data_IF_613075819312
#
_entry.id   IF_613075819312
#
_cell.length_a   1.000
_cell.length_b   1.000
_cell.length_c   1.000
_cell.angle_alpha   90.00
_cell.angle_beta   90.00
_cell.angle_gamma   90.00
#
_symmetry.space_group_name_H-M   'P 1'
#
loop_
_entity.id
_entity.type
_entity.pdbx_description
1 polymer ?
#
# COMPACT_ATOMS: atom_id res chain seq x y z
N UNK A 1 29.74 58.64 -33.64
CA UNK A 1 30.55 58.39 -32.36
C UNK A 1 29.49 58.74 -30.93
N UNK A 2 29.72 58.03 -30.27
CA UNK A 2 29.66 58.06 -28.72
C UNK A 2 28.68 59.28 -28.00
N UNK A 3 27.93 58.15 -26.84
CA UNK A 3 27.10 58.51 -26.19
C UNK A 3 27.28 59.33 -24.62
N UNK A 4 26.81 60.17 -24.39
CA UNK A 4 26.86 60.72 -22.96
C UNK A 4 25.58 60.73 -22.10
N UNK A 5 24.37 60.34 -21.04
CA UNK A 5 24.54 60.58 -20.16
C UNK A 5 22.82 62.04 -19.76
N UNK A 6 21.47 61.94 -19.41
CA UNK A 6 21.67 61.18 -18.25
C UNK A 6 20.40 60.65 -17.69
N UNK A 7 20.44 59.62 -16.43
CA UNK A 7 18.81 59.42 -15.87
C UNK A 7 19.45 59.14 -14.45
N UNK A 8 18.36 60.09 -14.22
CA UNK A 8 18.10 60.05 -12.48
C UNK A 8 17.35 58.57 -12.04
N UNK A 9 18.10 58.51 -10.68
CA UNK A 9 17.64 57.41 -9.96
C UNK A 9 16.31 57.31 -9.41
N UNK A 10 16.49 55.83 -8.84
CA UNK A 10 15.16 55.08 -8.69
C UNK A 10 15.06 54.19 -7.77
N UNK A 11 16.02 53.85 -6.58
CA UNK A 11 15.36 52.90 -5.67
C UNK A 11 14.99 51.66 -5.75
N UNK A 12 15.93 50.95 -5.31
CA UNK A 12 15.96 48.83 -5.06
C UNK A 12 14.36 49.30 -4.56
N UNK A 13 13.83 48.34 -5.03
CA UNK A 13 12.76 47.26 -4.31
C UNK A 13 12.48 45.78 -4.57
N UNK A 14 13.40 45.36 -3.66
CA UNK A 14 13.22 43.54 -2.96
C UNK A 14 12.00 43.63 -3.15
N UNK A 15 11.18 42.89 -3.93
CA UNK A 15 9.86 42.59 -2.90
C UNK A 15 9.87 41.18 -3.49
N UNK A 16 10.03 40.18 -2.55
CA UNK A 16 9.89 38.70 -2.11
C UNK A 16 9.16 37.78 -3.13
N UNK A 17 9.47 37.20 -3.84
CA UNK A 17 8.81 36.27 -4.72
C UNK A 17 8.36 35.21 -2.92
N UNK A 18 7.67 35.15 -2.89
CA UNK A 18 6.71 33.96 -2.39
C UNK A 18 6.50 32.79 -2.90
N UNK A 19 7.25 32.67 -3.30
CA UNK A 19 7.15 31.09 -3.75
C UNK A 19 6.67 29.78 -2.79
N UNK A 20 5.39 29.87 -3.10
CA UNK A 20 4.78 28.80 -2.44
C UNK A 20 5.48 27.13 -2.41
N UNK A 21 5.97 27.58 -0.96
CA UNK A 21 6.53 26.13 -0.15
C UNK A 21 5.05 25.50 0.00
N UNK A 22 5.14 24.92 -0.97
CA UNK A 22 4.00 23.67 -0.82
C UNK A 22 4.58 22.45 0.28
N UNK A 23 3.88 22.18 0.89
CA UNK A 23 4.39 21.35 1.97
C UNK A 23 4.87 19.95 1.10
N UNK A 24 5.77 19.23 0.90
CA UNK A 24 6.57 18.54 0.37
C UNK A 24 5.90 17.29 1.38
N UNK A 25 4.58 16.81 0.65
CA UNK A 25 3.65 15.82 0.98
C UNK A 25 4.83 14.36 0.95
N UNK A 26 5.66 14.15 2.02
CA UNK A 26 6.36 12.90 1.99
C UNK A 26 6.11 12.17 0.87
N UNK A 27 5.74 11.57 0.13
CA UNK A 27 5.36 10.51 -0.72
C UNK A 27 6.06 9.21 0.03
N UNK A 28 5.27 8.24 0.24
CA UNK A 28 6.01 7.20 0.77
C UNK A 28 6.85 6.07 -0.28
N UNK A 29 7.83 6.44 -0.14
CA UNK A 29 8.74 5.86 -0.83
C UNK A 29 8.35 4.50 -0.80
N UNK A 30 8.84 4.19 -2.30
CA UNK A 30 8.47 2.55 -2.82
C UNK A 30 8.77 1.30 -1.73
N UNK A 31 9.97 1.60 -1.18
CA UNK A 31 10.71 0.83 -0.10
C UNK A 31 9.08 0.76 1.15
N UNK A 32 8.99 2.01 1.84
CA UNK A 32 8.03 1.91 3.12
C UNK A 32 6.69 1.71 2.36
N UNK A 33 6.51 1.68 1.17
CA UNK A 33 5.33 0.78 1.13
C UNK A 33 5.49 -0.47 1.26
N UNK A 34 6.70 -1.40 0.16
CA UNK A 34 7.01 -2.59 0.74
C UNK A 34 6.90 -3.54 1.73
N UNK A 35 7.33 -2.59 2.84
CA UNK A 35 6.96 -2.76 4.55
C UNK A 35 6.36 -3.35 4.75
N UNK A 36 5.22 -3.09 4.66
CA UNK A 36 3.99 -3.48 4.94
C UNK A 36 3.39 -4.85 4.93
N UNK A 37 4.74 -5.56 4.82
CA UNK A 37 4.61 -7.21 4.73
C UNK A 37 4.00 -8.08 3.84
N UNK A 38 5.14 -8.99 3.10
CA UNK A 38 4.15 -9.56 1.95
C UNK A 38 3.14 -10.58 2.64
N UNK A 39 2.48 -11.43 1.33
CA UNK A 39 1.41 -12.35 2.08
C UNK A 39 2.27 -13.47 2.61
N UNK A 40 1.44 -14.13 3.72
CA UNK A 40 1.96 -14.93 4.35
C UNK A 40 1.77 -16.53 3.33
N UNK A 41 0.75 -16.71 3.05
CA UNK A 41 1.02 -17.21 1.67
C UNK A 41 0.20 -17.03 0.66
N UNK A 42 0.84 -16.83 -0.48
CA UNK A 42 0.67 -16.96 -1.78
C UNK A 42 0.15 -17.65 -3.17
N UNK A 43 -1.05 -18.18 -2.43
CA UNK A 43 -2.20 -19.04 -3.31
C UNK A 43 -2.82 -18.72 -4.47
N UNK A 44 -3.05 -17.67 -4.40
CA UNK A 44 -4.17 -17.00 -5.55
C UNK A 44 -3.50 -16.90 -6.77
N UNK A 45 -2.01 -16.35 -7.12
CA UNK A 45 -1.73 -16.49 -8.34
C UNK A 45 -1.07 -18.12 -8.73
N UNK A 46 -0.95 -19.09 -7.83
CA UNK A 46 -1.00 -20.58 -7.91
C UNK A 46 -2.48 -20.75 -8.71
N UNK A 47 -3.71 -20.61 -8.15
CA UNK A 47 -4.91 -20.93 -8.58
C UNK A 47 -5.12 -20.71 -10.04
N UNK A 48 -5.09 -18.97 -10.15
CA UNK A 48 -5.18 -18.04 -11.22
C UNK A 48 -4.37 -18.87 -12.94
N UNK A 49 -3.15 -19.25 -12.55
CA UNK A 49 -2.47 -19.85 -13.44
C UNK A 49 -2.06 -21.29 -13.74
N UNK A 50 -2.86 -21.71 -13.02
CA UNK A 50 -3.46 -23.18 -12.86
C UNK A 50 -4.61 -23.68 -12.82
N UNK A 51 -5.74 -22.66 -13.69
CA UNK A 51 -7.37 -22.98 -13.43
C UNK A 51 -7.40 -24.21 -14.59
N UNK A 52 -6.71 -24.61 -15.45
CA UNK A 52 -6.92 -25.87 -16.03
C UNK A 52 -6.43 -27.31 -15.67
N UNK A 53 -5.03 -27.17 -14.69
CA UNK A 53 -5.06 -28.27 -14.04
C UNK A 53 -5.39 -28.47 -12.68
N UNK A 54 -5.97 -27.42 -12.25
CA UNK A 54 -6.44 -27.68 -11.10
C UNK A 54 -8.13 -28.22 -11.51
N UNK A 55 -8.77 -28.44 -12.93
CA UNK A 55 -9.74 -28.68 -13.49
C UNK A 55 -10.95 -27.90 -13.01
N UNK A 56 -10.89 -26.26 -12.76
CA UNK A 56 -11.32 -25.63 -12.13
C UNK A 56 -13.22 -24.85 -13.25
N UNK A 57 -14.36 -25.84 -12.52
CA UNK A 57 -15.24 -25.33 -13.38
C UNK A 57 -15.43 -24.05 -13.40
N UNK A 58 -16.61 -23.49 -14.67
CA UNK A 58 -17.32 -22.36 -14.72
C UNK A 58 -17.34 -21.18 -13.35
N UNK A 59 -18.23 -21.98 -12.67
CA UNK A 59 -18.40 -21.14 -11.25
C UNK A 59 -17.54 -20.64 -10.52
N UNK A 60 -16.37 -21.78 -10.65
CA UNK A 60 -15.19 -21.33 -10.11
C UNK A 60 -13.91 -20.49 -9.71
N UNK A 61 -14.21 -20.53 -11.43
CA UNK A 61 -13.67 -19.33 -12.64
C UNK A 61 -13.85 -17.80 -12.25
N UNK A 62 -15.42 -17.91 -12.31
CA UNK A 62 -15.94 -16.57 -12.20
C UNK A 62 -15.82 -15.95 -11.26
N UNK A 63 -15.89 -16.84 -9.88
CA UNK A 63 -15.82 -16.47 -8.42
C UNK A 63 -14.51 -15.83 -8.17
N UNK A 64 -13.24 -16.45 -9.11
CA UNK A 64 -11.68 -16.63 -8.46
C UNK A 64 -11.40 -15.09 -9.95
N UNK A 65 -12.42 -14.64 -10.78
CA UNK A 65 -11.46 -13.85 -11.38
C UNK A 65 -12.47 -12.74 -11.01
N UNK A 66 -13.55 -12.95 -10.41
CA UNK A 66 -13.78 -11.57 -9.49
C UNK A 66 -13.70 -11.24 -8.29
N UNK A 67 -13.00 -11.89 -7.70
CA UNK A 67 -12.23 -12.18 -6.39
C UNK A 67 -10.65 -11.68 -6.49
N UNK A 68 -10.27 -11.69 -7.71
CA UNK A 68 -8.71 -11.23 -8.03
C UNK A 68 -8.75 -10.07 -7.93
N UNK A 69 -10.63 -9.19 -8.46
CA UNK A 69 -10.20 -7.94 -9.16
C UNK A 69 -10.94 -7.28 -7.79
N UNK A 70 -11.35 -7.46 -6.91
CA UNK A 70 -12.09 -6.52 -6.05
C UNK A 70 -10.93 -6.42 -4.87
N UNK A 71 -10.53 -7.84 -4.41
CA UNK A 71 -9.67 -7.74 -2.91
C UNK A 71 -8.28 -7.22 -2.97
N UNK A 72 -7.43 -6.88 -4.17
CA UNK A 72 -6.12 -6.28 -4.12
C UNK A 72 -6.36 -4.52 -3.88
N UNK A 73 -7.46 -4.26 -4.57
CA UNK A 73 -7.72 -2.49 -4.04
C UNK A 73 -8.07 -2.46 -2.64
N UNK A 74 -8.90 -3.52 -1.94
CA UNK A 74 -9.27 -3.50 -1.22
C UNK A 74 -8.35 -3.44 0.17
N UNK A 75 -7.06 -4.66 0.19
CA UNK A 75 -6.03 -4.58 0.70
C UNK A 75 -5.28 -3.24 0.41
N UNK A 76 -4.92 -2.72 -0.77
CA UNK A 76 -4.02 -1.75 -0.87
C UNK A 76 -4.62 -0.34 0.16
N UNK A 77 -5.94 -0.28 -0.07
CA UNK A 77 -6.40 0.83 0.67
C UNK A 77 -5.78 0.82 2.25
N UNK A 78 -5.77 -0.28 3.01
CA UNK A 78 -5.65 -0.51 4.73
C UNK A 78 -4.08 -0.24 4.35
N UNK A 79 -3.49 -0.84 3.22
CA UNK A 79 -2.14 -0.82 3.19
C UNK A 79 -1.63 0.83 3.03
N UNK A 80 -2.02 1.81 2.16
CA UNK A 80 -2.15 3.58 2.37
C UNK A 80 -2.85 3.80 3.42
N UNK A 81 -3.55 3.32 4.21
CA UNK A 81 -3.76 4.07 5.67
C UNK A 81 -2.84 4.03 6.52
N UNK A 82 -2.50 2.25 6.31
CA UNK A 82 -1.51 2.56 8.02
C UNK A 82 0.11 3.05 7.54
N UNK A 83 0.33 3.47 6.03
CA UNK A 83 1.36 4.11 5.36
C UNK A 83 1.16 5.67 5.93
N UNK A 84 0.28 6.10 5.82
CA UNK A 84 -0.37 7.59 6.46
C UNK A 84 -0.20 7.70 7.99
N UNK A 85 -0.98 6.54 8.88
CA UNK A 85 -0.48 6.50 9.92
C UNK A 85 0.97 6.82 10.65
N UNK A 86 1.63 5.73 9.85
CA UNK A 86 3.21 5.91 10.04
C UNK A 86 3.86 7.39 9.27
N UNK A 87 3.25 8.08 8.47
CA UNK A 87 4.16 9.44 8.43
C UNK A 87 3.27 10.28 9.51
N UNK A 88 2.06 10.07 10.20
CA UNK A 88 1.49 11.21 10.99
C UNK A 88 2.28 11.01 12.28
N UNK A 89 2.76 9.56 12.51
CA UNK A 89 3.20 9.19 13.87
C UNK A 89 4.74 9.58 13.57
N UNK A 90 5.54 9.52 12.78
CA UNK A 90 6.82 10.71 12.20
C UNK A 90 6.70 12.32 12.74
N UNK A 91 5.57 12.79 12.33
CA UNK A 91 5.34 14.44 12.92
C UNK A 91 5.33 14.47 14.50
N UNK A 92 4.11 13.19 14.43
CA UNK A 92 4.21 13.89 16.07
C UNK A 92 5.27 13.70 17.13
N UNK A 93 6.40 12.76 16.31
CA UNK A 93 7.89 12.24 16.97
C UNK A 93 8.82 13.38 17.02
N UNK A 94 8.58 14.06 15.69
CA UNK A 94 9.90 15.29 15.42
C UNK A 94 8.95 16.63 15.80
N UNK A 95 7.70 16.90 15.93
CA UNK A 95 7.58 17.90 16.20
C UNK A 95 7.25 18.22 17.85
N UNK A 96 8.03 17.42 18.63
CA UNK A 96 7.68 17.46 20.10
C UNK A 96 6.41 16.90 21.07
N UNK A 97 5.47 15.92 19.96
CA UNK A 97 3.74 15.88 20.34
C UNK A 97 4.09 14.55 21.59
N UNK A 98 2.47 14.60 22.14
CA UNK A 98 2.68 14.03 23.45
C UNK A 98 2.59 12.93 23.73
N UNK A 99 3.05 12.19 24.60
CA UNK A 99 2.72 10.77 24.66
C UNK A 99 1.53 10.36 24.41
N UNK A 100 0.68 10.66 25.19
CA UNK A 100 -0.63 10.01 24.32
C UNK A 100 -1.12 10.19 22.77
N UNK A 101 -0.67 11.29 22.36
CA UNK A 101 -0.89 11.24 20.62
C UNK A 101 0.02 10.46 19.73
N UNK A 102 0.90 9.86 20.55
CA UNK A 102 1.72 8.81 19.93
C UNK A 102 1.26 7.19 20.24
N UNK A 103 0.94 7.16 21.77
CA UNK A 103 -0.09 6.10 22.21
C UNK A 103 -0.94 5.58 21.40
N UNK A 104 -1.60 6.88 21.18
CA UNK A 104 -2.94 6.90 20.25
C UNK A 104 -2.47 6.11 18.73
N UNK A 105 -1.25 6.83 17.92
CA UNK A 105 -0.95 6.75 16.55
C UNK A 105 -0.54 5.13 16.45
N UNK A 106 0.32 4.79 17.78
CA UNK A 106 0.84 3.25 17.56
C UNK A 106 -0.65 2.18 17.92
N UNK A 107 -1.41 2.36 18.65
CA UNK A 107 -2.30 1.46 18.67
C UNK A 107 -3.25 1.35 17.64
N UNK A 108 -3.49 2.34 16.59
CA UNK A 108 -4.35 1.96 15.54
C UNK A 108 -3.13 1.74 14.20
N UNK A 109 -1.95 1.76 14.57
CA UNK A 109 -1.08 1.17 13.43
C UNK A 109 -0.92 -0.33 13.83
N UNK A 110 -1.07 -0.66 14.94
CA UNK A 110 -0.98 -1.84 15.31
C UNK A 110 -2.41 -2.78 14.84
N UNK A 111 -3.61 -1.78 15.62
CA UNK A 111 -4.95 -2.66 14.79
C UNK A 111 -5.01 -2.68 13.01
N UNK A 112 -4.78 -2.04 12.48
CA UNK A 112 -4.56 -1.79 11.10
C UNK A 112 -3.78 -2.92 10.69
N UNK A 113 -2.75 -3.25 11.36
CA UNK A 113 -1.65 -4.15 10.62
C UNK A 113 -2.13 -5.46 11.28
N UNK A 114 -3.13 -5.35 11.83
CA UNK A 114 -3.53 -7.17 12.43
C UNK A 114 -4.82 -7.57 11.79
N UNK A 115 -5.64 -6.09 11.77
CA UNK A 115 -6.59 -6.44 10.07
C UNK A 115 -5.90 -6.62 8.94
N UNK A 116 -4.86 -6.01 8.32
CA UNK A 116 -4.18 -6.57 6.79
C UNK A 116 -3.90 -8.12 7.10
N UNK A 117 -3.40 -8.73 8.41
CA UNK A 117 -2.73 -9.59 8.68
C UNK A 117 -3.91 -11.07 8.44
N UNK A 118 -5.20 -10.44 9.26
CA UNK A 118 -6.48 -11.02 9.24
C UNK A 118 -6.88 -11.53 7.62
N UNK A 119 -6.53 -10.42 7.21
CA UNK A 119 -7.59 -10.63 5.77
C UNK A 119 -6.99 -11.51 4.85
N UNK A 120 -5.34 -11.37 4.91
CA UNK A 120 -4.55 -12.63 3.89
C UNK A 120 -4.78 -13.85 4.67
N UNK A 121 -4.63 -14.06 5.58
CA UNK A 121 -5.15 -15.20 6.38
C UNK A 121 -6.62 -16.01 5.68
N UNK A 122 -7.74 -15.01 5.69
CA UNK A 122 -9.01 -15.35 5.33
C UNK A 122 -8.69 -15.95 3.42
N UNK A 123 -7.68 -15.24 2.80
CA UNK A 123 -7.56 -15.65 1.37
C UNK A 123 -7.15 -17.13 1.37
N UNK A 124 -6.94 -17.73 2.20
CA UNK A 124 -6.49 -19.09 2.70
C UNK A 124 -8.12 -19.73 2.71
N UNK A 125 -8.78 -19.23 3.34
CA UNK A 125 -9.95 -19.82 4.10
C UNK A 125 -10.78 -19.70 2.58
N UNK A 126 -11.10 -18.61 1.96
CA UNK A 126 -11.47 -18.25 0.97
C UNK A 126 -12.03 -19.68 -0.06
N UNK A 127 -10.39 -20.01 -0.63
CA UNK A 127 -9.40 -20.43 -1.53
C UNK A 127 -10.38 -22.18 -1.23
N UNK A 128 -10.01 -22.55 0.43
CA UNK A 128 -10.79 -23.66 0.61
C UNK A 128 -12.60 -24.01 0.70
N UNK A 129 -12.96 -22.95 0.76
CA UNK A 129 -14.49 -22.69 0.56
C UNK A 129 -14.73 -23.03 -0.46
N UNK A 130 -14.32 -22.78 -1.92
CA UNK A 130 -14.63 -22.33 -3.31
C UNK A 130 -14.00 -23.24 -4.11
N UNK A 131 -13.15 -24.34 -3.53
CA UNK A 131 -11.95 -25.13 -3.99
C UNK A 131 -12.98 -27.04 -3.57
N UNK A 132 -12.75 -27.70 -4.41
CA UNK A 132 -12.76 -29.42 -3.41
C UNK A 132 -11.60 -29.51 -2.56
N UNK A 133 -11.57 -30.48 -1.70
CA UNK A 133 -10.42 -30.59 -1.09
C UNK A 133 -9.58 -31.02 -1.95
N UNK A 134 -9.69 -31.97 -2.99
CA UNK A 134 -8.84 -32.92 -4.12
C UNK A 134 -7.93 -31.03 -4.81
N UNK A 135 -8.57 -30.51 -5.30
CA UNK A 135 -8.48 -29.12 -5.90
C UNK A 135 -7.22 -28.44 -4.90
N UNK A 136 -7.77 -27.86 -3.54
CA UNK A 136 -6.97 -27.55 -2.28
C UNK A 136 -5.66 -28.01 -2.51
N UNK A 137 -5.27 -29.62 -2.09
CA UNK A 137 -4.50 -30.40 -2.21
C UNK A 137 -3.51 -29.98 -2.88
N UNK A 138 -4.13 -29.99 -4.61
CA UNK A 138 -3.17 -29.96 -5.83
C UNK A 138 -2.48 -28.46 -5.53
N UNK A 139 -3.48 -27.41 -5.19
CA UNK A 139 -2.66 -25.96 -5.11
C UNK A 139 -1.53 -25.72 -4.11
N UNK A 140 -2.09 -26.34 -2.96
CA UNK A 140 -0.75 -27.02 -1.95
C UNK A 140 0.06 -27.50 -2.56
N UNK A 141 0.52 -28.37 -2.87
CA UNK A 141 1.13 -29.25 -3.65
C UNK A 141 2.32 -28.24 -4.46
N UNK A 142 1.12 -27.51 -5.52
CA UNK A 142 2.16 -26.72 -6.00
C UNK A 142 3.26 -25.68 -5.47
N UNK A 143 2.28 -24.75 -4.20
CA UNK A 143 3.00 -24.15 -3.32
C UNK A 143 3.95 -24.78 -2.85
N UNK A 144 4.17 -25.85 -2.23
CA UNK A 144 5.32 -26.33 -1.82
C UNK A 144 6.51 -27.01 -2.75
N UNK A 145 6.64 -26.67 -4.29
CA UNK A 145 7.32 -27.05 -5.14
C UNK A 145 7.96 -25.93 -6.00
N UNK A 146 7.30 -24.55 -4.70
CA UNK A 146 8.18 -23.25 -5.27
C UNK A 146 7.90 -22.50 -6.42
N UNK A 147 6.15 -22.75 -6.98
CA UNK A 147 5.69 -22.06 -7.74
C UNK A 147 4.91 -21.16 -6.77
N UNK A 148 5.46 -19.80 -7.18
CA UNK A 148 4.70 -18.42 -6.40
C UNK A 148 3.52 -17.43 -7.53
#
# INVERSE_FOLDING_TARGET
MRVSSKWVGGVAGMALCFGMVLPAQAELSAATRAELAPPIVALMPIVLNNEQELGLDAKQKAFLADWAKKMPPRRESIERHIAELRIELRHVLLDGGTRDQRDHLVQQIGAETAHLVMMRSLCVDTLREQLTPEQFKKVVALYRQGQH
#
